data_IF_644897673079
#
_entry.id   IF_644897673079
#
_cell.length_a   1.000
_cell.length_b   1.000
_cell.length_c   1.000
_cell.angle_alpha   90.00
_cell.angle_beta   90.00
_cell.angle_gamma   90.00
#
_symmetry.space_group_name_H-M   'P 1'
#
loop_
_entity.id
_entity.type
_entity.pdbx_description
1 polymer ?
#
# COMPACT_ATOMS: atom_id res chain seq x y z
N UNK A 1 -7.46 -7.89 15.24
CA UNK A 1 -7.05 -8.34 14.83
C UNK A 1 -6.24 -9.58 16.32
N UNK A 2 -6.13 -9.00 17.51
CA UNK A 2 -5.15 -10.47 19.03
C UNK A 2 -6.36 -10.96 18.86
N UNK A 3 -7.38 -10.73 18.79
CA UNK A 3 -8.80 -11.99 19.01
C UNK A 3 -8.73 -12.86 17.95
N UNK A 4 -7.88 -12.93 16.56
CA UNK A 4 -7.44 -13.92 15.66
C UNK A 4 -6.14 -14.41 16.06
N UNK A 5 -5.06 -13.33 16.26
CA UNK A 5 -3.74 -14.02 17.19
C UNK A 5 -4.10 -15.15 17.87
N UNK A 6 -4.45 -14.48 18.98
CA UNK A 6 -4.83 -15.76 19.83
C UNK A 6 -5.89 -16.96 19.72
N UNK A 7 -6.70 -16.79 18.67
CA UNK A 7 -6.81 -18.18 18.05
C UNK A 7 -5.92 -18.92 17.21
N UNK A 8 -5.29 -18.46 16.58
CA UNK A 8 -3.94 -19.02 15.26
C UNK A 8 -2.49 -19.54 16.62
N UNK A 9 -2.77 -18.14 17.47
CA UNK A 9 -1.58 -19.02 18.66
C UNK A 9 -1.89 -18.80 20.33
N UNK A 10 -2.59 -20.02 20.52
CA UNK A 10 -3.01 -20.16 22.29
C UNK A 10 -2.16 -19.18 23.37
N UNK A 11 -1.32 -19.93 23.17
CA UNK A 11 -0.36 -18.78 24.09
C UNK A 11 -0.05 -17.25 23.68
N UNK A 12 -0.71 -16.53 23.03
CA UNK A 12 -0.27 -15.49 22.63
C UNK A 12 -0.94 -14.47 23.65
N UNK A 13 -0.37 -13.57 24.53
CA UNK A 13 -0.94 -12.32 25.00
C UNK A 13 -1.08 -10.91 24.86
N UNK A 14 -2.03 -10.51 24.37
CA UNK A 14 -2.63 -9.02 24.09
C UNK A 14 -1.62 -8.47 25.17
N UNK A 15 -1.11 -7.01 24.71
CA UNK A 15 -0.25 -6.04 24.92
C UNK A 15 -1.35 -5.67 26.48
N UNK A 16 -0.68 -5.01 27.48
CA UNK A 16 -1.37 -4.34 28.60
C UNK A 16 -1.85 -2.99 28.25
N UNK A 17 -3.19 -2.26 29.13
CA UNK A 17 -3.41 -1.08 28.67
C UNK A 17 -4.33 -1.37 27.46
N UNK A 18 -4.53 -2.45 27.13
CA UNK A 18 -5.11 -1.92 25.28
C UNK A 18 -3.85 -1.45 24.42
N UNK A 19 -2.33 -1.87 24.63
CA UNK A 19 -1.79 -1.51 23.93
C UNK A 19 -1.75 -1.71 22.01
N UNK A 20 -1.57 -0.61 21.49
CA UNK A 20 -1.87 -0.81 20.21
C UNK A 20 0.06 -0.76 18.91
N UNK A 21 0.84 -0.27 19.72
CA UNK A 21 2.14 -0.22 19.10
C UNK A 21 2.64 -1.95 18.22
N UNK A 22 1.92 -1.69 17.09
CA UNK A 22 2.66 -2.68 15.90
C UNK A 22 4.31 -2.82 15.33
N UNK A 23 5.32 -1.58 16.09
CA UNK A 23 6.47 -1.07 15.50
C UNK A 23 7.16 -2.81 15.95
N UNK A 24 7.22 -3.36 16.72
CA UNK A 24 8.15 -4.44 17.00
C UNK A 24 7.70 -5.70 15.39
N UNK A 25 6.36 -5.47 14.56
CA UNK A 25 6.20 -6.68 13.87
C UNK A 25 7.02 -5.46 12.62
N UNK A 26 7.30 -4.49 12.35
CA UNK A 26 7.96 -3.93 11.21
C UNK A 26 9.29 -4.36 11.35
N UNK A 27 10.09 -4.13 12.59
CA UNK A 27 11.12 -4.01 12.90
C UNK A 27 11.13 -5.76 12.62
N UNK A 28 10.54 -6.45 12.39
CA UNK A 28 10.82 -8.24 12.19
C UNK A 28 10.72 -8.44 10.85
N UNK A 29 10.07 -7.23 10.04
CA UNK A 29 9.98 -7.81 8.36
C UNK A 29 8.79 -7.32 7.79
N UNK A 30 7.92 -7.02 8.58
CA UNK A 30 6.51 -6.80 8.30
C UNK A 30 5.94 -5.51 7.70
N UNK A 31 6.07 -4.99 6.45
CA UNK A 31 5.51 -3.61 5.84
C UNK A 31 4.06 -3.47 6.23
N UNK A 32 3.79 -2.71 7.22
CA UNK A 32 2.56 -2.59 7.45
C UNK A 32 1.92 -1.12 6.59
N UNK A 33 1.30 -1.13 5.72
CA UNK A 33 1.25 -0.22 4.47
C UNK A 33 -0.12 0.08 4.13
N UNK A 34 -0.55 1.26 4.61
CA UNK A 34 -2.07 1.83 4.64
C UNK A 34 -2.22 2.32 3.04
N UNK A 35 -3.33 2.63 2.41
CA UNK A 35 -3.76 2.39 1.13
C UNK A 35 -3.71 3.90 1.10
N UNK A 36 -3.81 4.83 1.85
CA UNK A 36 -3.23 6.35 1.46
C UNK A 36 -3.17 6.56 3.15
N UNK A 37 -1.82 7.62 2.60
CA UNK A 37 -0.78 7.83 4.03
C UNK A 37 -1.17 9.08 5.06
N UNK A 38 -1.97 9.54 4.87
CA UNK A 38 -2.14 10.91 5.59
C UNK A 38 -4.09 11.01 5.35
N UNK A 39 -4.27 12.04 6.04
CA UNK A 39 -6.24 12.09 6.58
C UNK A 39 -6.19 13.19 7.72
N UNK A 40 -6.67 13.99 7.31
CA UNK A 40 -7.21 15.52 8.26
C UNK A 40 -7.77 14.90 9.56
N UNK A 41 -7.26 15.33 10.47
CA UNK A 41 -8.13 14.95 12.01
C UNK A 41 -9.98 15.22 11.62
N UNK A 42 -10.16 13.91 12.43
CA UNK A 42 -11.52 14.27 12.59
C UNK A 42 -12.29 13.55 11.54
N UNK A 43 -11.47 13.72 9.79
CA UNK A 43 -12.46 13.22 8.46
C UNK A 43 -11.76 12.35 8.25
N UNK A 44 -12.17 10.97 8.30
CA UNK A 44 -11.80 9.80 7.29
C UNK A 44 -11.79 10.13 6.24
N UNK A 45 -10.94 9.27 5.38
CA UNK A 45 -10.77 9.27 3.81
C UNK A 45 -10.89 11.02 2.89
N UNK A 46 -10.40 11.84 3.90
CA UNK A 46 -10.30 13.18 3.67
C UNK A 46 -9.13 13.52 2.29
N UNK A 47 -8.31 12.62 2.48
CA UNK A 47 -7.06 12.70 1.52
C UNK A 47 -7.08 11.23 0.17
N UNK A 48 -8.25 10.51 0.08
CA UNK A 48 -8.73 9.68 -0.37
C UNK A 48 -9.14 10.26 -1.97
N UNK A 49 -8.44 8.93 -2.80
CA UNK A 49 -8.32 10.07 -4.30
C UNK A 49 -7.36 10.88 -4.72
N UNK A 50 -6.90 11.34 -3.75
CA UNK A 50 -5.51 12.20 -3.63
C UNK A 50 -4.06 12.02 -4.30
N UNK A 51 -4.15 10.80 -5.03
CA UNK A 51 -2.80 10.03 -5.30
C UNK A 51 -2.11 9.05 -4.72
N UNK A 52 -2.20 9.15 -3.16
CA UNK A 52 -1.66 7.89 -2.42
C UNK A 52 -1.86 6.61 -2.98
N UNK A 53 -2.61 6.16 -3.29
CA UNK A 53 -3.42 5.25 -4.02
C UNK A 53 -2.31 5.14 -5.02
N UNK A 54 -2.40 5.43 -5.80
CA UNK A 54 -1.26 5.03 -6.90
C UNK A 54 -0.15 4.58 -6.42
N UNK A 55 0.68 5.60 -5.27
CA UNK A 55 1.92 5.73 -4.85
C UNK A 55 1.71 4.29 -4.66
N UNK A 56 1.06 3.97 -3.20
CA UNK A 56 1.27 2.74 -2.46
C UNK A 56 0.72 1.60 -3.70
N UNK A 57 0.29 1.50 -4.34
CA UNK A 57 -0.12 0.25 -5.23
C UNK A 57 1.31 0.14 -5.94
N UNK A 58 1.86 1.56 -6.38
CA UNK A 58 3.44 0.65 -6.94
C UNK A 58 4.38 0.33 -5.86
N UNK A 59 4.01 0.70 -4.69
CA UNK A 59 5.09 -0.10 -3.58
C UNK A 59 4.84 -1.48 -3.51
N UNK A 60 3.33 -1.87 -3.37
CA UNK A 60 3.31 -3.83 -3.61
C UNK A 60 3.46 -3.83 -5.01
N UNK A 61 3.39 -3.67 -6.49
CA UNK A 61 4.39 -4.23 -7.12
C UNK A 61 5.43 -4.29 -7.59
N UNK A 62 6.40 -2.92 -6.68
CA UNK A 62 7.79 -3.36 -6.77
C UNK A 62 7.85 -4.29 -6.14
N UNK A 63 7.47 -4.40 -4.59
CA UNK A 63 7.42 -5.97 -3.79
C UNK A 63 7.10 -7.01 -4.57
N UNK A 64 6.46 -6.87 -5.03
CA UNK A 64 5.86 -8.63 -5.85
C UNK A 64 7.13 -9.06 -6.86
N UNK A 65 7.17 -7.76 -8.09
CA UNK A 65 8.70 -7.94 -9.09
C UNK A 65 9.77 -8.49 -7.60
N UNK A 66 10.34 -7.27 -7.51
CA UNK A 66 11.73 -7.69 -6.78
C UNK A 66 12.02 -9.13 -5.07
N UNK A 67 11.16 -9.16 -4.58
CA UNK A 67 11.29 -10.09 -4.03
C UNK A 67 11.05 -11.60 -4.69
N UNK A 68 11.94 -11.91 -5.29
CA UNK A 68 12.85 -13.24 -6.00
C UNK A 68 11.99 -14.34 -5.23
N UNK A 69 12.11 -14.67 -3.72
CA UNK A 69 11.89 -15.46 -2.81
C UNK A 69 10.49 -15.55 -2.24
N UNK A 70 9.80 -14.74 -2.98
CA UNK A 70 8.59 -14.82 -2.58
C UNK A 70 7.88 -13.89 -1.60
N UNK A 71 7.12 -13.56 -1.06
CA UNK A 71 6.30 -13.07 0.25
C UNK A 71 5.17 -13.24 0.26
N UNK A 72 4.60 -13.03 1.56
CA UNK A 72 2.86 -12.79 2.13
C UNK A 72 2.19 -11.52 1.86
N UNK A 73 1.35 -11.66 1.30
CA UNK A 73 0.66 -11.00 1.50
C UNK A 73 -0.73 -11.18 2.17
N UNK A 74 -0.84 -10.41 3.22
CA UNK A 74 -2.27 -10.28 3.91
C UNK A 74 -3.23 -8.97 3.27
N UNK A 75 -3.97 -9.36 2.71
CA UNK A 75 -5.53 -8.72 1.98
C UNK A 75 -6.60 -8.91 2.78
N UNK A 76 -6.67 -7.74 3.70
CA UNK A 76 -7.83 -7.38 4.44
C UNK A 76 -9.14 -6.87 3.98
N UNK A 77 -10.54 -7.42 3.47
CA UNK A 77 -11.13 -6.52 3.26
C UNK A 77 -11.26 -6.50 1.80
N UNK A 78 -12.50 -6.13 0.61
CA UNK A 78 -12.26 -5.97 -0.38
C UNK A 78 -11.76 -5.00 -1.05
N UNK A 79 -11.07 -3.32 -0.51
CA UNK A 79 -9.72 -2.80 -0.72
C UNK A 79 -8.46 -3.52 -0.97
N UNK A 80 -8.15 -3.80 -0.22
CA UNK A 80 -6.99 -4.48 0.10
C UNK A 80 -6.70 -5.54 -1.35
N UNK A 81 -8.03 -6.67 -0.77
CA UNK A 81 -8.50 -7.68 -1.59
C UNK A 81 -7.98 -7.07 -3.23
N UNK A 82 -8.15 -6.30 -3.94
CA UNK A 82 -8.33 -5.64 -5.29
C UNK A 82 -7.22 -5.21 -5.36
N UNK A 83 -6.16 -5.16 -4.68
CA UNK A 83 -4.81 -4.30 -4.73
C UNK A 83 -3.70 -5.30 -5.15
N UNK A 84 -4.33 -6.86 -4.64
CA UNK A 84 -3.24 -7.69 -4.99
C UNK A 84 -3.79 -8.89 -5.98
N UNK A 85 -4.77 -8.25 -6.48
CA UNK A 85 -5.20 -8.91 -7.69
C UNK A 85 -4.08 -10.00 -8.50
N UNK A 86 -3.07 -8.69 -9.08
CA UNK A 86 -2.24 -8.87 -9.94
C UNK A 86 -0.92 -9.89 -9.48
N UNK A 87 -1.32 -10.10 -8.11
CA UNK A 87 -0.16 -11.01 -7.38
C UNK A 87 0.27 -12.06 -8.08
N UNK A 88 1.37 -12.50 -8.50
CA UNK A 88 1.63 -14.07 -9.18
C UNK A 88 1.33 -15.21 -7.68
N UNK A 89 0.57 -15.85 -7.29
CA UNK A 89 0.32 -16.76 -6.53
C UNK A 89 1.65 -18.00 -6.37
N UNK A 90 1.80 -17.96 -8.07
CA UNK A 90 2.66 -19.30 -7.65
C UNK A 90 4.19 -18.76 -6.40
N UNK A 91 4.50 -17.43 -6.50
CA UNK A 91 5.78 -16.94 -6.22
C UNK A 91 6.06 -16.50 -4.51
N UNK A 92 4.60 -15.74 -5.05
CA UNK A 92 4.10 -14.93 -3.13
C UNK A 92 2.82 -15.77 -2.62
N UNK A 93 2.41 -15.81 -1.49
CA UNK A 93 1.37 -15.76 -0.58
C UNK A 93 0.80 -14.96 -0.28
N UNK A 94 -0.83 -15.14 -1.12
CA UNK A 94 -1.85 -14.08 -0.82
C UNK A 94 -2.97 -14.87 0.06
N UNK A 95 -2.89 -14.18 1.28
CA UNK A 95 -4.42 -14.64 2.12
C UNK A 95 -5.18 -13.66 2.28
N UNK A 96 -6.92 -13.90 2.03
CA UNK A 96 -7.60 -13.28 1.78
C UNK A 96 -8.80 -13.60 2.82
N UNK A 97 -9.23 -12.33 3.32
CA UNK A 97 -10.43 -12.67 4.31
C UNK A 97 -11.30 -10.98 4.46
N UNK A 98 -12.14 -11.05 5.09
CA UNK A 98 -12.67 -9.87 5.68
C UNK A 98 -11.83 -8.74 6.37
N UNK A 99 -12.65 -7.74 6.75
CA UNK A 99 -11.79 -6.29 7.48
C UNK A 99 -11.63 -6.72 8.70
N UNK A 100 -10.87 -6.60 9.21
CA UNK A 100 -10.90 -6.61 10.84
C UNK A 100 -11.92 -6.14 11.61
N UNK A 101 -12.05 -4.90 10.91
CA UNK A 101 -13.21 -3.89 11.54
C UNK A 101 -14.48 -4.54 12.47
N UNK A 102 -15.01 -3.87 13.20
CA UNK A 102 -15.84 -4.62 13.98
C UNK A 102 -17.31 -5.21 13.34
N UNK A 103 -17.59 -4.35 12.11
CA UNK A 103 -18.28 -4.29 11.35
C UNK A 103 -18.83 -5.51 10.12
N UNK A 104 -17.30 -5.97 10.57
CA UNK A 104 -17.20 -7.07 9.59
C UNK A 104 -16.29 -8.37 10.13
N UNK A 105 -15.45 -8.53 11.33
CA UNK A 105 -15.09 -9.31 11.78
C UNK A 105 -15.43 -10.45 12.06
N UNK A 106 -16.81 -10.45 12.95
CA UNK A 106 -17.04 -12.01 12.75
C UNK A 106 -17.94 -12.51 11.20
N UNK A 107 -17.34 -11.95 10.09
CA UNK A 107 -18.35 -12.54 9.10
C UNK A 107 -17.00 -13.77 8.70
N UNK A 108 -15.68 -13.72 9.59
CA UNK A 108 -14.43 -15.17 9.05
C UNK A 108 -13.54 -13.81 9.49
N UNK A 109 -12.83 -12.91 9.90
CA UNK A 109 -11.63 -12.15 10.20
C UNK A 109 -11.48 -13.82 11.44
N UNK A 110 -11.77 -13.38 12.74
CA UNK A 110 -11.53 -14.16 13.66
C UNK A 110 -11.21 -15.52 13.09
N UNK A 111 -11.19 -16.50 12.68
CA UNK A 111 -11.08 -17.26 12.23
C UNK A 111 -10.76 -17.67 10.65
N UNK A 112 -9.70 -16.85 10.61
CA UNK A 112 -9.22 -16.65 9.09
C UNK A 112 -7.99 -17.46 9.26
N UNK A 113 -7.05 -17.77 10.31
CA UNK A 113 -6.47 -18.27 10.26
C UNK A 113 -4.36 -17.69 9.61
N UNK A 114 -4.87 -16.74 9.33
CA UNK A 114 -3.95 -16.04 8.83
C UNK A 114 -2.51 -16.00 9.17
N UNK A 115 -2.03 -15.55 10.38
CA UNK A 115 -0.65 -15.47 10.93
C UNK A 115 0.23 -16.52 10.85
N UNK A 116 -0.76 -17.65 11.79
CA UNK A 116 -0.44 -19.00 11.23
C UNK A 116 0.12 -19.69 10.33
N UNK A 117 -0.62 -19.27 9.37
CA UNK A 117 -0.43 -19.41 7.75
C UNK A 117 0.42 -18.91 6.87
N UNK A 118 1.13 -17.88 7.33
CA UNK A 118 1.70 -17.00 7.13
C UNK A 118 3.07 -17.61 7.94
N UNK A 119 3.06 -17.91 8.80
CA UNK A 119 4.58 -18.56 9.60
C UNK A 119 4.40 -19.56 9.00
N UNK A 120 4.29 -20.78 8.61
CA UNK A 120 3.89 -21.66 8.29
C UNK A 120 4.92 -21.63 6.49
N UNK A 121 4.03 -20.63 5.87
CA UNK A 121 4.67 -20.61 4.39
C UNK A 121 6.13 -20.32 4.60
N UNK A 122 6.38 -18.98 5.90
CA UNK A 122 7.84 -18.85 5.62
C UNK A 122 8.64 -19.69 6.37
N UNK A 123 8.78 -20.44 6.78
CA UNK A 123 9.20 -21.52 7.52
C UNK A 123 9.58 -22.57 6.71
N UNK A 124 8.60 -23.18 5.87
CA UNK A 124 8.81 -24.03 4.70
C UNK A 124 9.53 -23.20 3.15
N UNK A 125 9.44 -21.95 3.06
CA UNK A 125 10.20 -21.42 1.96
C UNK A 125 11.93 -20.94 2.23
N UNK A 126 12.05 -20.67 3.63
CA UNK A 126 12.79 -19.64 4.14
C UNK A 126 13.68 -20.61 5.20
N UNK A 127 13.43 -22.07 5.62
CA UNK A 127 13.81 -22.53 6.76
C UNK A 127 13.39 -22.07 8.10
N UNK A 128 13.92 -23.42 9.43
CA UNK A 128 13.15 -23.20 11.03
C UNK A 128 14.52 -21.53 11.07
N UNK A 129 13.08 -20.61 11.78
CA UNK A 129 13.75 -19.28 12.05
C UNK A 129 12.83 -18.02 11.05
N UNK A 130 12.66 -18.53 10.10
CA UNK A 130 12.02 -17.59 9.25
C UNK A 130 10.50 -16.69 9.86
N UNK A 131 9.80 -17.70 10.84
CA UNK A 131 8.66 -17.18 11.27
C UNK A 131 8.76 -15.75 11.91
N UNK A 132 7.21 -14.86 11.89
CA UNK A 132 7.29 -14.17 12.38
C UNK A 132 7.19 -14.31 14.21
N UNK A 133 7.75 -13.70 14.82
CA UNK A 133 7.40 -13.22 15.87
C UNK A 133 6.08 -12.32 16.54
N UNK A 134 4.80 -12.86 16.63
CA UNK A 134 3.25 -11.97 16.42
C UNK A 134 3.53 -11.28 17.94
N UNK A 135 4.63 -11.51 18.77
CA UNK A 135 4.19 -11.42 20.54
C UNK A 135 5.09 -9.76 20.49
N UNK A 136 3.91 -8.97 21.50
CA UNK A 136 4.30 -7.73 21.44
C UNK A 136 4.75 -6.90 22.49
N UNK A 137 5.08 -8.24 23.51
CA UNK A 137 5.93 -8.23 24.86
C UNK A 137 7.69 -7.57 25.01
N UNK A 138 7.87 -7.80 23.96
CA UNK A 138 9.76 -8.04 23.46
C UNK A 138 10.32 -6.65 23.49
N UNK A 139 11.52 -6.15 24.01
CA UNK A 139 12.01 -5.13 23.75
C UNK A 139 12.82 -5.45 22.29
N UNK A 140 12.42 -4.97 21.06
CA UNK A 140 13.24 -4.99 19.90
C UNK A 140 14.61 -5.48 19.86
N UNK A 141 15.14 -6.92 19.58
CA UNK A 141 16.71 -6.48 18.97
C UNK A 141 16.61 -6.26 17.71
N UNK A 142 17.52 -4.69 17.83
CA UNK A 142 17.07 -3.99 16.07
C UNK A 142 17.69 -5.12 15.34
N UNK A 143 16.61 -5.94 14.25
CA UNK A 143 17.65 -6.25 13.08
C UNK A 143 17.78 -5.21 12.40
N UNK A 144 19.44 -5.49 12.31
CA UNK A 144 20.37 -4.56 11.71
C UNK A 144 19.91 -4.44 10.04
N UNK A 145 19.05 -3.44 9.59
CA UNK A 145 18.41 -3.33 7.93
C UNK A 145 20.02 -3.24 7.61
N UNK A 146 20.86 -4.54 6.88
CA UNK A 146 21.39 -3.87 6.31
C UNK A 146 20.95 -2.36 5.02
N UNK A 147 21.39 -1.44 5.16
CA UNK A 147 21.07 0.05 4.55
C UNK A 147 22.00 -0.82 3.23
N UNK A 148 21.13 -1.06 2.63
CA UNK A 148 22.05 -0.92 0.98
C UNK A 148 22.18 -0.01 1.06
N UNK A 149 23.13 0.48 0.78
CA UNK A 149 23.64 2.03 0.43
C UNK A 149 22.98 2.59 -0.58
N UNK A 150 22.26 4.06 -1.11
CA UNK A 150 22.37 4.31 -1.80
C UNK A 150 23.51 3.81 -2.77
N UNK A 151 22.63 3.96 -3.83
CA UNK A 151 23.78 3.64 -5.33
C UNK A 151 24.70 4.89 -5.21
N UNK A 152 25.92 4.57 -5.00
CA UNK A 152 27.07 5.62 -4.98
C UNK A 152 26.80 7.06 -6.45
N UNK A 153 26.24 7.91 -6.31
CA UNK A 153 25.65 8.39 -7.51
C UNK A 153 27.22 9.17 -7.88
N UNK A 154 27.95 8.29 -8.94
CA UNK A 154 28.95 8.70 -10.07
C UNK A 154 28.62 10.03 -10.53
N UNK A 155 29.28 11.20 -10.17
CA UNK A 155 28.87 12.71 -10.57
C UNK A 155 28.31 12.81 -11.54
N UNK A 156 27.03 12.89 -11.62
CA UNK A 156 26.70 13.77 -12.92
C UNK A 156 27.10 14.94 -13.20
N UNK A 157 28.02 14.49 -14.79
CA UNK A 157 28.71 15.57 -15.74
C UNK A 157 27.20 16.61 -15.57
N UNK A 158 27.58 17.87 -15.33
CA UNK A 158 26.52 19.23 -15.97
C UNK A 158 26.29 18.40 -17.01
N UNK A 159 24.56 18.75 -17.09
CA UNK A 159 23.98 18.69 -18.47
C UNK A 159 24.13 20.37 -18.62
N UNK A 160 24.66 21.10 -20.16
CA UNK A 160 24.48 22.21 -20.18
C UNK A 160 22.91 22.21 -20.68
N UNK A 161 22.17 22.95 -20.33
CA UNK A 161 20.44 23.36 -21.10
C UNK A 161 21.02 24.34 -21.95
N UNK A 162 20.72 23.61 -23.37
CA UNK A 162 20.51 24.55 -24.49
C UNK A 162 19.60 25.08 -23.85
N UNK A 163 19.66 26.56 -24.39
CA UNK A 163 18.37 27.59 -23.91
C UNK A 163 17.30 27.38 -25.28
N UNK A 164 17.22 26.45 -25.98
CA UNK A 164 15.98 26.27 -27.07
C UNK A 164 15.09 25.55 -26.75
N UNK A 165 14.71 24.44 -25.44
CA UNK A 165 13.60 23.90 -25.40
C UNK A 165 12.49 24.90 -24.35
N UNK A 166 13.12 26.08 -23.46
CA UNK A 166 11.90 27.26 -23.29
C UNK A 166 11.11 27.53 -23.83
N UNK A 167 11.56 27.64 -25.29
CA UNK A 167 10.71 28.04 -26.17
C UNK A 167 9.49 27.33 -26.91
N UNK A 168 9.64 26.32 -26.91
CA UNK A 168 8.81 24.86 -27.43
C UNK A 168 7.50 24.77 -26.33
N UNK A 169 7.81 24.81 -25.19
CA UNK A 169 6.57 24.69 -24.12
C UNK A 169 6.06 25.74 -23.97
N UNK A 170 6.33 27.20 -24.14
CA UNK A 170 5.46 28.31 -24.22
C UNK A 170 4.91 28.64 -25.43
N UNK A 171 5.10 27.79 -26.83
CA UNK A 171 4.31 28.40 -27.95
C UNK A 171 3.04 27.08 -27.89
N UNK A 172 3.35 26.32 -27.15
CA UNK A 172 2.05 25.36 -26.84
C UNK A 172 1.09 25.41 -25.85
N UNK A 173 1.13 26.38 -24.90
CA UNK A 173 0.39 26.52 -24.05
C UNK A 173 -0.78 27.84 -24.47
N UNK A 174 0.10 28.84 -25.94
CA UNK A 174 -0.73 29.96 -26.02
C UNK A 174 -1.83 29.35 -27.28
N UNK A 175 -1.01 28.07 -28.06
CA UNK A 175 -2.07 27.78 -28.82
C UNK A 175 -3.51 26.83 -28.05
N UNK A 176 -3.32 26.01 -26.98
CA UNK A 176 -4.12 25.73 -26.10
C UNK A 176 -5.27 26.96 -25.51
N UNK A 177 -5.05 28.18 -25.36
CA UNK A 177 -5.68 29.54 -25.05
C UNK A 177 -6.36 29.57 -25.88
N UNK A 178 -6.19 29.99 -27.48
CA UNK A 178 -7.18 30.29 -28.39
C UNK A 178 -8.15 28.85 -29.10
N UNK A 179 -7.49 27.68 -28.58
CA UNK A 179 -8.80 26.62 -29.18
C UNK A 179 -9.91 26.83 -28.32
N UNK A 180 -9.71 27.26 -27.04
CA UNK A 180 -10.83 27.50 -25.88
C UNK A 180 -11.99 28.06 -25.84
N UNK A 181 -11.05 29.59 -26.66
CA UNK A 181 -12.08 31.04 -26.95
C UNK A 181 -12.78 30.58 -27.95
N UNK A 182 -13.01 29.48 -29.12
CA UNK A 182 -13.74 29.66 -30.00
C UNK A 182 -15.22 28.42 -30.22
N UNK A 183 -14.66 28.17 -29.12
CA UNK A 183 -15.68 27.27 -28.59
C UNK A 183 -17.40 28.08 -27.69
N UNK A 184 -17.13 29.46 -27.40
CA UNK A 184 -18.13 29.46 -26.79
C UNK A 184 -18.91 30.78 -27.20
N UNK A 185 -18.31 30.75 -28.62
CA UNK A 185 -19.69 31.72 -29.46
C UNK A 185 -20.04 30.91 -30.91
N UNK A 186 -21.27 29.71 -30.27
CA UNK A 186 -22.55 29.45 -31.33
C UNK A 186 -24.01 29.84 -30.71
N UNK A 187 -24.59 30.54 -31.52
CA UNK A 187 -25.72 30.91 -31.47
C UNK A 187 -27.25 29.98 -30.86
N UNK A 188 -27.47 30.30 -29.85
CA UNK A 188 -28.74 29.82 -29.09
C UNK A 188 -29.81 29.62 -30.51
N UNK A 189 -30.42 28.56 -30.51
CA UNK A 189 -31.55 28.79 -31.31
C UNK A 189 -32.88 28.15 -30.44
N UNK A 190 -33.49 28.88 -30.23
CA UNK A 190 -34.91 28.74 -29.40
C UNK A 190 -36.02 27.60 -30.03
N UNK A 191 -35.98 26.92 -29.76
CA UNK A 191 -37.27 26.39 -30.65
C UNK A 191 -38.37 25.83 -28.62
N UNK A 192 -39.92 26.34 -28.82
CA UNK A 192 -40.86 25.92 -28.22
C UNK A 192 -41.79 24.55 -28.65
N UNK A 193 -42.68 24.59 -27.68
CA UNK A 193 -43.58 23.69 -28.30
C UNK A 193 -43.11 21.89 -27.52
N UNK A 194 -44.30 21.93 -26.31
CA UNK A 194 -45.59 21.63 -26.23
C UNK A 194 -45.80 19.89 -26.48
N UNK A 195 -45.71 19.45 -25.83
CA UNK A 195 -46.56 18.32 -25.26
C UNK A 195 -46.38 17.48 -23.48
#
# INVERSE_FOLDING_TARGET
>A
MYIALKKDYPSFSPPPNKGGLLTPWADRGVLLLNTCLTVRAHEANSHANRGWERFTQKVIDLVAAKRSRGVVFMAWGTPAGKRVVKVDAKKHLVLKSVHPSPLSASRGFFDCGHFKKANEWLVTRYGAGAEIDWDLSGTTKKVEAKVVAPPETKAAKTIDVDEDEEAEMAMAAAEAEKENEKAKDSPKDDTEEEE
#
